data_IF_137261985560
#
_entry.id   IF_137261985560
#
_cell.length_a   1.000
_cell.length_b   1.000
_cell.length_c   1.000
_cell.angle_alpha   90.00
_cell.angle_beta   90.00
_cell.angle_gamma   90.00
#
_symmetry.space_group_name_H-M   'P 1'
#
loop_
_entity.id
_entity.type
_entity.pdbx_description
1 polymer ?
#
# COMPACT_ATOMS: atom_id res chain seq x y z
N UNK A 1 -7.80 -16.42 -21.37
CA UNK A 1 -7.42 -16.32 -20.15
C UNK A 1 -8.09 -16.15 -18.99
N UNK A 2 -8.08 -16.34 -17.79
CA UNK A 2 -8.67 -15.77 -16.67
C UNK A 2 -7.53 -14.75 -16.00
N UNK A 3 -8.57 -13.41 -16.23
CA UNK A 3 -7.93 -12.00 -15.82
C UNK A 3 -7.35 -12.19 -14.61
N UNK A 4 -6.45 -11.25 -15.01
CA UNK A 4 -5.21 -11.12 -13.87
C UNK A 4 -5.29 -10.09 -13.32
N UNK A 5 -5.98 -9.90 -11.82
CA UNK A 5 -6.07 -8.67 -11.23
C UNK A 5 -5.58 -8.99 -9.92
N UNK A 6 -4.84 -7.21 -9.32
CA UNK A 6 -4.14 -7.29 -7.94
C UNK A 6 -4.84 -6.22 -7.24
N UNK A 7 -5.75 -6.57 -5.99
CA UNK A 7 -5.66 -6.04 -4.66
C UNK A 7 -4.48 -5.29 -4.11
N UNK A 8 -4.00 -4.24 -4.58
CA UNK A 8 -3.41 -3.33 -3.40
C UNK A 8 -3.84 -3.01 -2.20
N UNK A 9 -3.68 -3.33 -1.08
CA UNK A 9 -3.96 -2.90 0.04
C UNK A 9 -2.69 -1.80 0.84
N UNK A 10 -3.34 -0.71 1.11
CA UNK A 10 -2.64 -0.17 2.48
C UNK A 10 -2.34 -0.88 3.36
N UNK A 11 -1.59 -0.97 4.13
CA UNK A 11 -1.07 -1.72 5.98
C UNK A 11 -1.55 -0.72 6.84
N UNK A 12 -1.90 -1.75 7.61
CA UNK A 12 -3.14 -1.65 8.84
C UNK A 12 -2.93 0.32 9.51
N UNK A 13 -3.08 0.41 10.62
CA UNK A 13 -2.88 2.16 11.10
C UNK A 13 -1.74 1.36 12.34
N UNK A 14 -0.51 2.57 12.21
CA UNK A 14 0.54 2.13 13.15
C UNK A 14 1.05 2.92 14.04
N UNK A 15 1.89 2.75 14.60
CA UNK A 15 1.76 3.92 16.03
C UNK A 15 2.59 5.23 15.34
N UNK A 16 3.74 4.91 14.19
CA UNK A 16 3.57 6.30 13.98
C UNK A 16 2.90 6.82 13.24
N UNK A 17 1.74 6.54 12.44
CA UNK A 17 0.15 7.22 11.69
C UNK A 17 -0.23 7.77 12.95
N UNK A 18 -0.24 7.27 14.17
CA UNK A 18 -1.15 7.93 15.34
C UNK A 18 -0.67 8.75 16.01
N UNK A 19 0.30 9.38 15.17
CA UNK A 19 1.52 10.17 16.17
C UNK A 19 2.17 11.39 15.04
N UNK A 20 1.95 10.95 13.39
CA UNK A 20 2.03 11.91 13.07
C UNK A 20 3.51 12.12 12.69
N UNK A 21 3.96 10.97 12.61
CA UNK A 21 5.21 10.49 11.77
C UNK A 21 5.71 10.09 10.58
N UNK A 22 6.65 10.84 10.01
CA UNK A 22 7.04 10.04 8.49
C UNK A 22 7.63 8.45 8.50
N UNK A 23 6.82 7.96 7.76
CA UNK A 23 7.35 6.18 7.64
C UNK A 23 7.33 5.83 6.30
N UNK A 24 8.81 6.02 6.10
CA UNK A 24 9.06 5.30 4.37
C UNK A 24 9.39 4.14 4.98
N UNK A 25 11.27 3.34 5.40
CA UNK A 25 11.92 2.34 5.68
C UNK A 25 11.86 2.23 6.91
N UNK A 26 11.56 2.89 7.52
CA UNK A 26 11.36 3.06 9.57
C UNK A 26 10.41 2.20 9.65
N UNK A 27 9.79 1.53 10.86
CA UNK A 27 9.02 0.78 10.91
C UNK A 27 8.69 0.59 12.59
N UNK A 28 7.43 0.50 12.22
CA UNK A 28 6.86 0.51 13.69
C UNK A 28 5.35 -0.48 13.65
N UNK A 29 4.96 -1.07 14.67
CA UNK A 29 3.80 -2.13 14.85
C UNK A 29 2.67 -1.13 14.62
N UNK A 30 1.40 -2.12 14.19
CA UNK A 30 -0.10 -1.85 14.32
C UNK A 30 -0.37 -1.65 15.50
N UNK A 31 -1.55 -0.15 15.36
CA UNK A 31 -1.72 -0.49 16.77
C UNK A 31 -3.37 -1.22 16.60
N UNK A 32 -3.91 -1.43 17.96
CA UNK A 32 -5.13 -2.15 17.81
C UNK A 32 -6.05 -2.00 17.16
N UNK A 33 -6.08 -0.35 17.09
CA UNK A 33 -7.25 0.04 16.29
C UNK A 33 -7.16 -0.31 15.26
N UNK A 34 -5.44 -0.26 14.43
CA UNK A 34 -4.66 -0.96 13.15
C UNK A 34 -5.02 -2.34 12.57
N UNK A 35 -4.97 -2.92 13.71
CA UNK A 35 -5.12 -4.64 13.93
C UNK A 35 -6.78 -5.02 13.72
N UNK A 36 -7.61 -4.46 14.32
CA UNK A 36 -9.15 -4.44 14.33
C UNK A 36 -9.39 -4.23 13.34
N UNK A 37 -8.96 -3.18 12.03
CA UNK A 37 -9.14 -2.57 10.71
C UNK A 37 -9.01 -3.25 9.68
N UNK A 38 -7.77 -4.46 9.74
CA UNK A 38 -7.39 -5.10 9.36
C UNK A 38 -8.40 -6.16 9.45
N UNK A 39 -8.63 -7.10 10.62
CA UNK A 39 -9.99 -7.93 10.79
C UNK A 39 -10.68 -7.75 9.92
N UNK A 40 -11.47 -6.06 10.28
CA UNK A 40 -12.38 -5.68 9.83
C UNK A 40 -12.54 -6.20 7.87
N UNK A 41 -11.28 -5.82 7.40
CA UNK A 41 -11.09 -5.87 5.75
C UNK A 41 -10.70 -7.39 5.94
N UNK A 42 -10.20 -8.33 6.26
CA UNK A 42 -10.33 -9.54 5.93
C UNK A 42 -11.47 -10.47 5.87
N UNK A 43 -11.90 -9.98 6.99
CA UNK A 43 -13.95 -10.80 6.80
C UNK A 43 -14.65 -10.18 5.37
N UNK A 44 -14.58 -8.96 5.22
CA UNK A 44 -15.02 -8.13 4.29
C UNK A 44 -15.14 -8.59 3.04
N UNK A 45 -13.07 -9.20 2.78
CA UNK A 45 -13.00 -9.93 1.52
C UNK A 45 -13.44 -11.13 1.37
N UNK A 46 -13.03 -11.98 2.83
CA UNK A 46 -14.20 -13.27 2.57
C UNK A 46 -15.75 -13.20 2.15
N UNK A 47 -16.56 -12.34 2.89
CA UNK A 47 -17.99 -12.00 2.58
C UNK A 47 -18.21 -11.73 1.24
N UNK A 48 -16.73 -11.12 0.30
CA UNK A 48 -17.23 -10.72 -1.24
C UNK A 48 -16.44 -12.02 -2.12
N UNK A 49 -16.22 -13.28 -1.44
CA UNK A 49 -16.49 -14.45 -1.79
C UNK A 49 -14.75 -13.91 -2.59
N UNK A 50 -13.83 -13.30 -2.56
CA UNK A 50 -12.59 -13.30 -3.30
C UNK A 50 -11.48 -14.40 -3.20
N UNK A 51 -11.41 -14.98 -4.07
CA UNK A 51 -9.96 -15.97 -4.12
C UNK A 51 -9.22 -15.60 -4.65
N UNK A 52 -8.17 -16.00 -3.92
CA UNK A 52 -6.72 -15.34 -4.35
C UNK A 52 -5.96 -16.48 -3.80
N UNK A 53 -4.80 -16.50 -5.37
CA UNK A 53 -3.89 -17.57 -5.84
C UNK A 53 -2.85 -17.25 -5.33
N UNK A 54 -1.88 -15.94 -4.70
CA UNK A 54 -0.72 -15.85 -4.38
C UNK A 54 -1.07 -14.39 -3.35
N UNK A 55 0.44 -14.40 -2.51
CA UNK A 55 0.33 -13.08 -1.54
C UNK A 55 1.79 -12.56 -1.66
N UNK A 56 1.27 -11.33 -1.57
CA UNK A 56 2.91 -10.24 -1.71
C UNK A 56 2.60 -9.55 -0.38
N UNK A 57 3.89 -9.50 0.38
CA UNK A 57 3.99 -7.95 0.51
C UNK A 57 5.57 -6.92 0.80
N UNK A 58 5.11 -5.97 1.26
CA UNK A 58 6.70 -5.98 1.16
C UNK A 58 7.44 -6.22 2.65
N UNK A 59 8.54 -6.12 2.56
CA UNK A 59 9.23 -6.73 3.95
C UNK A 59 9.28 -5.73 5.15
N UNK A 60 8.78 -4.91 5.28
CA UNK A 60 8.44 -4.35 6.52
C UNK A 60 7.73 -5.07 7.37
N UNK A 61 7.54 -4.83 8.82
CA UNK A 61 7.03 -5.53 9.94
C UNK A 61 5.47 -5.16 9.36
N UNK A 62 5.07 -3.87 9.56
CA UNK A 62 3.90 -3.28 8.97
C UNK A 62 3.30 -4.15 8.26
N UNK A 63 3.65 -4.43 7.17
CA UNK A 63 2.71 -4.83 5.97
C UNK A 63 2.82 -6.90 6.35
N UNK A 64 3.61 -7.18 6.92
CA UNK A 64 3.46 -8.64 7.41
C UNK A 64 3.28 -8.81 8.44
N UNK A 65 2.02 -7.92 9.19
CA UNK A 65 1.61 -8.56 10.02
C UNK A 65 0.08 -7.81 9.31
N UNK A 66 -0.19 -7.20 8.76
CA UNK A 66 -1.31 -6.78 8.30
C UNK A 66 -1.41 -7.99 7.20
N UNK A 67 -0.50 -8.41 6.33
CA UNK A 67 -0.33 -9.93 5.50
C UNK A 67 -1.31 -10.70 6.24
N UNK A 68 -0.79 -11.62 7.45
CA UNK A 68 -1.00 -12.26 8.33
C UNK A 68 -2.55 -12.40 8.84
N UNK A 69 -2.88 -10.91 9.15
CA UNK A 69 -3.91 -10.99 9.53
C UNK A 69 -5.02 -11.50 8.23
N UNK A 70 -4.68 -10.91 7.43
CA UNK A 70 -5.74 -10.96 6.62
C UNK A 70 -6.06 -12.32 5.92
N UNK A 71 -4.72 -13.19 5.55
CA UNK A 71 -4.63 -14.75 5.50
C UNK A 71 -5.31 -15.88 6.70
N UNK A 72 -5.05 -15.16 7.62
CA UNK A 72 -5.63 -15.48 8.47
C UNK A 72 -7.62 -15.72 8.48
N UNK A 73 -7.87 -14.43 8.30
CA UNK A 73 -9.25 -14.25 8.10
C UNK A 73 -10.13 -14.68 6.67
N UNK A 74 -9.19 -15.10 6.11
CA UNK A 74 -9.47 -15.87 4.74
C UNK A 74 -9.56 -16.73 4.95
N UNK A 75 -9.24 -17.49 5.66
CA UNK A 75 -8.27 -18.87 5.99
C UNK A 75 -7.12 -19.43 5.32
N UNK A 76 -6.54 -18.48 4.49
CA UNK A 76 -5.30 -18.91 3.59
C UNK A 76 -3.91 -19.61 4.15
N UNK A 77 -3.34 -19.14 5.20
CA UNK A 77 -2.56 -19.31 5.89
C UNK A 77 -1.85 -20.59 5.92
N UNK A 78 -0.90 -20.37 4.94
CA UNK A 78 -0.22 -21.73 4.16
C UNK A 78 -0.71 -22.30 3.17
N UNK A 79 -1.75 -21.56 2.75
CA UNK A 79 -2.30 -22.50 1.50
C UNK A 79 -1.93 -21.92 0.09
N UNK A 80 -1.72 -20.66 0.39
CA UNK A 80 -1.06 -19.58 -1.16
C UNK A 80 0.10 -19.59 -1.25
N UNK A 81 1.28 -19.28 -1.74
CA UNK A 81 2.29 -18.70 -1.94
C UNK A 81 2.08 -17.71 -1.37
N UNK A 82 3.24 -17.42 -0.17
CA UNK A 82 3.13 -16.02 0.37
C UNK A 82 4.75 -15.34 0.68
N UNK A 83 5.16 -14.54 -0.29
CA UNK A 83 6.56 -14.25 -0.19
C UNK A 83 6.72 -12.43 0.03
N UNK A 84 8.02 -11.96 -0.03
CA UNK A 84 8.19 -10.46 0.44
C UNK A 84 9.07 -10.18 -1.37
N UNK A 85 8.78 -8.67 -1.52
CA UNK A 85 9.24 -8.27 -2.47
C UNK A 85 9.54 -6.30 -1.71
N UNK A 86 11.09 -6.64 -1.65
CA UNK A 86 11.50 -5.06 -1.44
C UNK A 86 11.11 -4.17 -2.45
N UNK A 87 10.98 -4.43 -3.90
CA UNK A 87 10.72 -3.51 -4.84
C UNK A 87 9.33 -2.67 -4.40
N UNK A 88 8.36 -3.40 -3.68
CA UNK A 88 6.96 -2.31 -3.57
C UNK A 88 6.99 -1.85 -1.60
N UNK A 89 8.43 -1.55 -1.53
CA UNK A 89 8.71 -0.58 -0.17
C UNK A 89 7.63 0.45 -0.39
N UNK A 90 7.62 1.48 0.87
CA UNK A 90 7.55 2.34 0.85
C UNK A 90 8.52 3.18 0.42
N UNK A 91 8.48 4.55 -0.01
CA UNK A 91 9.21 5.92 -0.59
C UNK A 91 10.26 5.39 0.79
N UNK A 92 11.72 5.70 0.57
CA UNK A 92 12.67 6.51 1.67
C UNK A 92 12.78 7.50 2.03
N UNK A 93 12.34 8.30 3.23
CA UNK A 93 12.19 9.30 3.52
C UNK A 93 13.58 10.33 3.97
N UNK A 94 14.63 9.05 3.40
CA UNK A 94 16.11 9.63 4.39
C UNK A 94 16.28 9.77 5.61
N UNK A 95 16.89 11.07 5.81
CA UNK A 95 16.79 11.66 7.16
C UNK A 95 15.75 11.98 7.52
N UNK A 96 14.58 12.45 7.53
CA UNK A 96 13.20 12.32 7.82
C UNK A 96 12.38 10.95 7.75
N UNK A 97 13.04 10.07 7.33
CA UNK A 97 12.50 8.63 8.28
C UNK A 97 12.58 9.07 9.98
N UNK A 98 11.31 8.60 10.15
CA UNK A 98 10.64 8.52 11.72
C UNK A 98 10.35 10.38 11.98
N UNK A 99 10.81 11.13 11.46
CA UNK A 99 10.67 12.31 12.08
C UNK A 99 9.01 12.95 12.19
N UNK A 100 8.36 14.10 12.19
CA UNK A 100 7.31 14.26 11.87
C UNK A 100 7.08 14.82 10.33
N UNK A 101 5.62 14.22 9.79
CA UNK A 101 5.10 14.58 8.38
C UNK A 101 5.04 15.97 8.41
N UNK A 102 4.50 16.30 9.14
CA UNK A 102 4.54 18.10 9.52
C UNK A 102 5.48 18.93 8.92
N UNK A 103 6.79 18.39 9.65
CA UNK A 103 8.41 19.11 9.24
C UNK A 103 8.44 19.19 7.96
N UNK A 104 8.66 17.52 7.03
CA UNK A 104 8.57 17.21 6.06
C UNK A 104 7.83 18.20 4.80
N UNK A 105 6.84 17.46 5.25
CA UNK A 105 5.73 17.82 3.99
C UNK A 105 4.97 18.97 4.20
N UNK A 106 5.15 19.72 5.66
CA UNK A 106 4.74 21.22 5.29
C UNK A 106 5.62 22.12 5.54
N UNK A 107 6.40 21.76 5.77
CA UNK A 107 7.47 22.35 6.01
C UNK A 107 8.67 22.82 5.80
N UNK A 108 9.74 21.47 5.12
CA UNK A 108 10.89 21.81 4.53
C UNK A 108 10.46 22.13 3.30
N UNK A 109 9.51 20.62 2.44
CA UNK A 109 9.40 20.96 1.00
C UNK A 109 8.92 22.12 0.56
N UNK A 110 7.39 22.77 0.84
CA UNK A 110 7.08 24.07 0.63
C UNK A 110 8.22 25.24 0.43
N UNK A 111 9.62 24.67 0.92
CA UNK A 111 9.98 26.20 1.48
C UNK A 111 11.17 26.11 0.43
N UNK A 112 11.82 24.55 -0.02
CA UNK A 112 12.57 24.30 -1.04
C UNK A 112 11.83 24.72 -2.66
N UNK A 113 10.66 24.18 -2.21
CA UNK A 113 9.62 24.74 -3.86
C UNK A 113 8.95 26.16 -4.09
N UNK A 114 9.00 26.59 -3.14
CA UNK A 114 8.66 27.98 -2.66
C UNK A 114 7.23 28.05 -3.57
N UNK A 115 6.65 26.93 -2.70
CA UNK A 115 4.80 27.07 -2.66
C UNK A 115 4.23 26.69 -1.43
N UNK A 116 2.73 26.89 -1.42
CA UNK A 116 2.07 26.72 -0.49
C UNK A 116 1.71 25.21 0.12
N UNK A 117 1.47 24.05 -0.69
CA UNK A 117 1.34 22.92 -0.54
C UNK A 117 1.96 21.82 -1.45
N UNK A 118 2.24 20.79 -1.26
CA UNK A 118 3.04 20.01 -1.49
C UNK A 118 1.90 19.03 -2.71
N UNK A 119 0.77 19.47 -2.33
CA UNK A 119 -0.11 18.72 -3.36
C UNK A 119 -0.16 19.40 -4.69
N UNK A 120 0.63 20.27 -4.66
CA UNK A 120 1.17 21.24 -6.27
C UNK A 120 2.40 20.83 -7.02
N UNK A 121 3.18 19.47 -6.53
CA UNK A 121 4.30 18.81 -6.60
C UNK A 121 3.47 17.60 -7.42
N UNK A 122 4.07 17.47 -8.84
CA UNK A 122 4.48 16.00 -9.15
C UNK A 122 4.74 14.79 -8.00
N UNK A 123 4.58 13.53 -8.04
CA UNK A 123 5.50 12.94 -7.47
C UNK A 123 7.00 13.05 -8.19
N UNK A 124 7.00 13.30 -8.85
CA UNK A 124 8.34 13.22 -9.78
C UNK A 124 9.02 14.05 -8.55
N UNK A 125 8.86 15.31 -9.04
CA UNK A 125 9.36 16.86 -8.08
C UNK A 125 9.68 16.46 -7.04
N UNK A 126 8.69 15.53 -6.66
CA UNK A 126 8.49 15.80 -4.87
C UNK A 126 9.56 14.55 -4.33
N UNK A 127 9.45 13.57 -5.71
CA UNK A 127 11.12 12.56 -5.46
C UNK A 127 12.18 13.34 -5.34
N UNK A 128 12.43 13.81 -6.16
CA UNK A 128 13.95 14.77 -6.83
C UNK A 128 14.15 15.61 -5.17
N UNK A 129 12.82 16.37 -5.00
CA UNK A 129 13.43 17.20 -4.24
C UNK A 129 13.16 16.50 -2.75
N UNK A 130 12.80 15.54 -2.43
CA UNK A 130 13.58 14.71 -0.87
C UNK A 130 15.19 14.29 -1.34
N UNK A 131 15.37 13.74 -2.69
CA UNK A 131 17.06 13.46 -2.53
C UNK A 131 17.73 14.40 -2.12
N UNK A 132 17.42 15.64 -2.40
CA UNK A 132 17.89 17.66 -2.26
C UNK A 132 17.94 17.86 -1.01
N UNK A 133 17.13 17.42 -0.03
CA UNK A 133 16.95 17.64 1.52
C UNK A 133 17.65 16.73 2.01
N UNK A 134 17.52 15.70 1.87
CA UNK A 134 18.06 14.31 2.44
C UNK A 134 19.15 14.67 3.09
N UNK A 135 20.00 14.72 3.70
CA UNK A 135 21.37 14.74 4.25
C UNK A 135 21.64 13.25 4.61
N UNK A 136 21.16 12.12 4.52
CA UNK A 136 21.70 10.57 4.81
C UNK A 136 22.27 10.42 3.32
N UNK A 137 21.61 10.73 2.25
CA UNK A 137 21.86 10.55 1.00
C UNK A 137 20.82 8.70 0.35
N UNK A 138 19.94 8.57 1.60
CA UNK A 138 18.89 7.80 1.42
C UNK A 138 18.10 7.74 0.18
N UNK A 139 17.35 8.86 0.32
CA UNK A 139 15.94 9.10 -0.80
C UNK A 139 16.50 8.56 -1.94
N UNK A 140 15.10 7.88 -2.96
CA UNK A 140 15.39 7.55 -4.13
C UNK A 140 14.92 8.39 -4.95
N UNK A 141 15.79 9.10 -6.37
CA UNK A 141 15.25 9.98 -7.22
C UNK A 141 14.38 9.09 -7.64
N UNK A 142 13.19 9.63 -8.86
CA UNK A 142 12.05 9.50 -9.45
C UNK A 142 12.09 8.34 -10.37
N UNK A 143 13.44 8.21 -11.01
CA UNK A 143 14.07 7.40 -12.00
C UNK A 143 14.02 5.97 -11.28
N UNK A 144 15.31 6.18 -10.32
CA UNK A 144 15.07 4.60 -9.34
C UNK A 144 13.57 4.16 -8.43
N UNK A 145 12.97 5.10 -8.24
CA UNK A 145 11.71 4.63 -7.14
C UNK A 145 10.81 4.60 -7.96
N UNK A 146 10.45 5.45 -9.05
CA UNK A 146 9.32 4.48 -10.43
C UNK A 146 9.53 3.53 -10.35
N UNK A 147 10.92 3.36 -11.31
CA UNK A 147 11.55 2.15 -12.09
C UNK A 147 11.10 0.73 -11.04
N UNK A 148 11.50 1.09 -9.23
CA UNK A 148 11.35 -0.66 -8.80
C UNK A 148 10.12 -0.95 -8.36
N UNK A 149 9.09 0.05 -8.17
CA UNK A 149 7.77 0.22 -8.36
C UNK A 149 7.26 -0.73 -8.85
N UNK A 150 7.30 0.01 -10.42
CA UNK A 150 7.14 -0.66 -11.10
C UNK A 150 7.06 -2.13 -11.96
N UNK A 151 8.83 -2.37 -11.29
CA UNK A 151 8.83 -3.54 -11.87
C UNK A 151 8.63 -4.39 -10.81
N UNK A 152 8.34 -4.28 -9.34
CA UNK A 152 7.76 -4.48 -8.61
C UNK A 152 6.26 -5.16 -8.72
N UNK A 153 5.25 -4.46 -9.06
CA UNK A 153 4.18 -4.74 -9.34
C UNK A 153 4.01 -5.56 -10.26
N UNK A 154 4.31 -5.15 -11.57
CA UNK A 154 4.76 -5.82 -12.82
C UNK A 154 4.91 -7.11 -12.83
N UNK A 155 6.13 -7.73 -11.91
CA UNK A 155 6.17 -9.07 -11.75
C UNK A 155 5.27 -9.82 -11.06
N UNK A 156 4.88 -9.61 -10.24
CA UNK A 156 3.56 -9.75 -9.25
C UNK A 156 2.23 -10.59 -10.51
N UNK A 157 2.31 -9.41 -11.38
CA UNK A 157 0.93 -9.55 -12.45
C UNK A 157 1.21 -10.69 -13.41
N UNK A 158 2.80 -10.67 -14.14
CA UNK A 158 3.35 -11.80 -15.02
C UNK A 158 3.53 -12.89 -14.42
N UNK A 159 3.74 -12.90 -12.81
CA UNK A 159 3.72 -14.29 -12.27
C UNK A 159 2.30 -14.86 -12.01
N UNK A 160 1.58 -14.03 -12.24
CA UNK A 160 -0.22 -14.49 -11.54
C UNK A 160 -0.70 -14.47 -13.19
N UNK A 161 -0.18 -14.11 -14.38
CA UNK A 161 -0.91 -14.31 -15.56
C UNK A 161 -0.01 -15.95 -15.96
N UNK A 162 1.02 -16.15 -15.53
CA UNK A 162 1.78 -16.61 -16.13
C UNK A 162 1.22 -18.21 -15.14
N UNK A 163 0.66 -18.58 -14.50
CA UNK A 163 -0.10 -19.69 -13.19
C UNK A 163 -1.61 -19.79 -13.89
N UNK A 164 -1.73 -18.55 -15.24
CA UNK A 164 -3.50 -19.00 -15.50
C UNK A 164 -4.30 -17.32 -15.23
N UNK A 165 -3.56 -16.59 -14.68
CA UNK A 165 -4.40 -15.81 -14.18
C UNK A 165 -5.26 -16.08 -13.04
N UNK A 166 -6.23 -14.61 -12.30
CA UNK A 166 -6.69 -14.89 -11.13
C UNK A 166 -6.71 -13.63 -10.52
N UNK A 167 -7.07 -13.58 -8.70
CA UNK A 167 -6.32 -12.74 -7.92
C UNK A 167 -5.03 -12.45 -7.07
N UNK A 168 -4.66 -12.04 -7.05
CA UNK A 168 -3.38 -11.33 -6.33
C UNK A 168 -3.74 -10.53 -5.02
N UNK A 169 -3.52 -10.83 -3.72
CA UNK A 169 -3.65 -10.26 -2.63
C UNK A 169 -1.94 -9.66 -2.53
N UNK A 170 -1.86 -8.30 -2.95
CA UNK A 170 -0.54 -7.79 -2.17
C UNK A 170 -0.59 -6.49 -0.91
N UNK A 171 -0.36 -6.46 -0.44
CA UNK A 171 -0.12 -5.46 1.16
C UNK A 171 1.40 -4.44 0.85
N UNK A 172 1.29 -3.20 0.36
CA UNK A 172 1.98 -2.22 0.63
C UNK A 172 1.79 -1.11 1.42
N UNK A 173 2.18 -0.05 0.95
CA UNK A 173 2.29 1.41 1.36
C UNK A 173 1.37 2.49 0.30
N UNK A 174 0.93 3.86 1.06
CA UNK A 174 0.08 4.60 0.61
C UNK A 174 0.79 5.18 -0.84
N UNK A 175 1.65 5.65 -0.21
CA UNK A 175 2.88 6.49 -1.65
C UNK A 175 3.15 5.57 -2.42
N UNK A 176 3.64 4.38 -2.05
CA UNK A 176 3.92 3.30 -3.46
C UNK A 176 2.72 3.02 -4.27
N UNK A 177 1.85 2.80 -3.22
CA UNK A 177 0.16 2.38 -4.29
C UNK A 177 0.16 3.75 -4.97
N UNK A 178 -0.19 5.21 -4.77
CA UNK A 178 -0.34 5.98 -5.09
C UNK A 178 0.51 6.90 -6.29
N UNK A 179 1.93 5.67 -6.15
CA UNK A 179 2.91 6.18 -7.12
C UNK A 179 2.26 5.17 -8.76
N UNK A 180 2.34 3.91 -8.34
CA UNK A 180 1.79 2.38 -9.00
C UNK A 180 0.41 3.07 -10.10
N UNK A 181 -0.56 3.67 -8.96
CA UNK A 181 -1.55 4.13 -10.21
C UNK A 181 -1.19 5.39 -10.68
N UNK A 182 -0.71 6.33 -10.52
CA UNK A 182 -0.23 7.53 -11.18
C UNK A 182 0.71 6.76 -12.15
N UNK A 183 1.57 6.10 -12.28
CA UNK A 183 2.54 5.57 -13.28
C UNK A 183 1.95 4.75 -14.38
N UNK A 184 0.24 4.12 -14.00
CA UNK A 184 -1.06 4.14 -15.19
C UNK A 184 -1.45 5.01 -16.17
N UNK A 185 -2.05 5.64 -15.26
CA UNK A 185 -2.88 6.71 -15.55
C UNK A 185 -2.75 8.04 -15.23
N UNK A 186 -1.87 8.14 -14.97
CA UNK A 186 -1.66 9.85 -14.24
C UNK A 186 -2.06 10.42 -13.57
N UNK A 187 -2.78 9.92 -13.08
CA UNK A 187 -3.66 10.68 -11.98
C UNK A 187 -3.31 10.09 -10.27
N UNK A 188 -2.56 11.67 -9.75
CA UNK A 188 -2.17 11.56 -8.61
C UNK A 188 -3.36 11.28 -7.80
N UNK A 189 -3.91 9.67 -6.89
CA UNK A 189 -5.02 9.45 -5.93
C UNK A 189 -4.79 10.60 -4.94
N UNK A 190 -6.02 11.06 -4.20
CA UNK A 190 -5.63 11.62 -2.75
C UNK A 190 -5.65 10.60 -1.39
N UNK A 191 -5.39 11.35 -0.49
CA UNK A 191 -4.29 10.15 0.61
C UNK A 191 -5.29 8.73 0.70
N UNK A 192 -4.37 7.57 0.58
CA UNK A 192 -4.76 6.42 0.97
C UNK A 192 -5.02 6.14 2.16
N UNK A 193 -6.71 5.53 2.51
CA UNK A 193 -6.73 5.05 4.11
C UNK A 193 -5.76 3.73 4.29
N UNK A 194 -5.37 3.77 5.50
CA UNK A 194 -5.10 2.81 5.89
C UNK A 194 -6.03 1.47 5.93
N UNK A 195 -5.32 0.14 5.40
CA UNK A 195 -6.80 -0.97 5.24
C UNK A 195 -7.62 -0.55 3.65
N UNK A 196 -7.22 0.32 3.07
CA UNK A 196 -7.84 0.47 1.91
C UNK A 196 -7.23 0.00 0.45
N UNK A 197 -8.46 -0.63 -0.28
CA UNK A 197 -8.04 -1.28 -1.67
C UNK A 197 -8.42 -0.71 -2.52
N UNK A 198 -7.12 -1.03 -3.35
CA UNK A 198 -7.01 -0.60 -4.74
C UNK A 198 -6.66 -1.93 -5.71
N UNK A 199 -7.53 -1.40 -6.96
CA UNK A 199 -7.36 -3.25 -7.66
C UNK A 199 -7.46 -2.35 -9.26
N UNK A 200 -5.93 -3.22 -9.31
CA UNK A 200 -5.71 -3.05 -10.61
C UNK A 200 -6.09 -4.70 -11.10
N UNK A 201 -6.40 -4.24 -12.79
CA UNK A 201 -6.14 -5.02 -14.09
C UNK A 201 -5.14 -5.32 -14.66
N UNK A 202 -5.04 -6.29 -15.07
CA UNK A 202 -3.34 -7.17 -15.85
C UNK A 202 -4.07 -7.52 -17.29
N UNK A 203 -4.06 -7.59 -18.03
CA UNK A 203 -3.67 -7.87 -19.41
C UNK A 203 -2.93 -7.47 -20.82
N UNK A 204 -2.43 -8.87 -21.17
CA UNK A 204 -1.58 -8.52 -22.61
C UNK A 204 -0.74 -7.61 -21.81
N UNK A 205 0.22 -7.40 -21.09
CA UNK A 205 1.26 -6.09 -20.32
C UNK A 205 0.80 -4.81 -20.02
N UNK A 206 -0.64 -5.06 -20.20
CA UNK A 206 -1.16 -3.34 -19.59
C UNK A 206 -1.91 -3.62 -18.17
N UNK A 207 -1.64 -2.31 -17.66
CA UNK A 207 -2.81 -2.51 -16.34
C UNK A 207 -3.81 -1.27 -16.47
N UNK A 208 -5.06 -1.57 -15.78
CA UNK A 208 -5.77 -0.74 -15.85
C UNK A 208 -6.47 -0.80 -14.45
N UNK A 209 -6.54 0.35 -14.04
CA UNK A 209 -6.90 0.83 -12.47
C UNK A 209 -8.22 0.61 -12.72
N UNK A 210 -9.27 -0.56 -11.97
CA UNK A 210 -10.83 -0.65 -11.65
C UNK A 210 -11.33 0.32 -10.77
N UNK A 211 -10.47 0.44 -9.32
CA UNK A 211 -10.94 0.83 -7.86
C UNK A 211 -9.65 1.69 -7.44
N UNK A 212 -9.57 3.20 -6.89
CA UNK A 212 -8.57 3.62 -5.82
C UNK A 212 -9.53 3.50 -4.72
N UNK A 213 -8.41 3.18 -3.49
CA UNK A 213 -8.83 3.46 -1.83
C UNK A 213 -10.13 2.69 -1.69
N UNK A 214 -10.63 1.85 -1.96
CA UNK A 214 -12.17 1.69 -1.63
C UNK A 214 -12.29 0.65 0.09
N UNK A 215 -12.92 1.52 0.48
CA UNK A 215 -13.11 1.45 1.88
C UNK A 215 -14.24 0.35 2.02
N UNK A 216 -15.23 -0.12 1.27
CA UNK A 216 -16.35 -0.96 1.29
C UNK A 216 -16.12 -2.58 1.87
N UNK A 217 -14.83 -2.31 1.64
CA UNK A 217 -14.66 -4.16 1.94
C UNK A 217 -14.24 -4.10 3.71
N UNK A 218 -13.85 -3.30 4.27
CA UNK A 218 -13.52 -3.09 5.69
C UNK A 218 -14.60 -2.28 6.41
N UNK A 219 -15.69 -1.95 5.56
CA UNK A 219 -17.12 -1.41 5.73
C UNK A 219 -17.90 -2.52 5.99
N UNK A 220 -17.84 -3.43 5.34
CA UNK A 220 -19.02 -5.00 5.33
C UNK A 220 -18.36 -5.69 6.70
N UNK A 221 -16.66 -5.77 6.95
CA UNK A 221 -16.46 -6.55 7.71
C UNK A 221 -16.87 -6.22 9.07
N UNK A 222 -16.59 -4.98 9.04
CA UNK A 222 -16.50 -3.90 10.25
C UNK A 222 -18.55 -4.26 10.83
N UNK A 223 -19.23 -4.37 10.20
CA UNK A 223 -20.69 -4.93 10.46
C UNK A 223 -20.82 -6.44 10.36
N UNK A 224 -20.19 -6.91 9.87
CA UNK A 224 -20.39 -8.63 10.83
C UNK A 224 -19.91 -8.90 11.72
N UNK A 225 -18.43 -8.00 12.43
CA UNK A 225 -18.24 -8.34 13.30
C UNK A 225 -19.33 -7.38 14.44
N UNK A 226 -19.83 -6.89 14.06
CA UNK A 226 -21.07 -6.18 15.13
C UNK A 226 -22.06 -6.86 15.18
N UNK A 227 -22.73 -7.41 14.31
CA UNK A 227 -23.67 -8.15 14.69
C UNK A 227 -23.14 -9.88 14.97
N UNK A 228 -21.97 -10.34 15.42
CA UNK A 228 -21.22 -11.60 16.17
C UNK A 228 -21.93 -11.40 16.99
N UNK A 229 -21.14 -9.85 17.84
CA UNK A 229 -21.20 -9.10 19.31
C UNK A 229 -22.49 -9.33 19.47
N UNK A 230 -23.51 -8.48 19.19
CA UNK A 230 -24.86 -8.73 19.30
C UNK A 230 -25.68 -10.11 19.63
N UNK A 231 -24.80 -11.25 18.93
CA UNK A 231 -25.71 -12.44 18.86
C UNK A 231 -25.12 -12.96 20.00
N UNK A 232 -24.35 -12.46 20.59
CA UNK A 232 -23.70 -13.55 22.23
C UNK A 232 -24.05 -12.71 23.03
#
# INVERSE_FOLDING_TARGET
MAKTRLYLVRHGKTMFNTIGRAQGWSDTPLTEIGERGIHELGIGLREAGLDFKLARSSDSGRTIQTMGIILEELGLTGQIPYTFDKRIREWCFGSFDGGYDGELFMGVMPRVFNIDHVHQLSYAELAEGLVEVDTAGWAENWEKLSGRIWEGFSAIAEELEAAGGGNALVVSHGMTIGTFVYLINRTRPHGLDNGSVTVVDYEDGKFTVACVGDMSYREAGAKVMEEEVEAR
#
